data_IF_458540303955
#
_entry.id   IF_458540303955
#
_cell.length_a   1.000
_cell.length_b   1.000
_cell.length_c   1.000
_cell.angle_alpha   90.00
_cell.angle_beta   90.00
_cell.angle_gamma   90.00
#
_symmetry.space_group_name_H-M   'P 1'
#
loop_
_entity.id
_entity.type
_entity.pdbx_description
1 polymer ?
#
# COMPACT_ATOMS: atom_id res chain seq x y z
N UNK A 1 -30.58 -19.58 5.94
CA UNK A 1 -30.01 -19.65 4.18
C UNK A 1 -29.04 -18.27 4.10
N UNK A 2 -27.88 -18.94 4.92
CA UNK A 2 -26.77 -17.73 4.68
C UNK A 2 -26.75 -17.72 3.27
N UNK A 3 -27.26 -16.50 2.62
CA UNK A 3 -26.68 -16.02 1.07
C UNK A 3 -25.23 -16.12 1.55
N UNK A 4 -24.55 -16.66 -0.14
CA UNK A 4 -22.78 -16.77 -0.34
C UNK A 4 -22.70 -16.06 0.88
N UNK A 5 -21.05 -16.76 1.11
CA UNK A 5 -19.68 -15.61 1.24
C UNK A 5 -18.89 -15.15 0.32
N UNK A 6 -19.92 -14.20 -0.16
CA UNK A 6 -18.52 -13.34 -1.06
C UNK A 6 -17.62 -12.86 0.12
N UNK A 7 -16.81 -14.16 0.04
CA UNK A 7 -15.36 -14.07 0.44
C UNK A 7 -14.69 -12.59 -0.24
N UNK A 8 -14.21 -11.50 0.18
CA UNK A 8 -13.70 -10.45 -0.15
C UNK A 8 -12.65 -10.72 -1.05
N UNK A 9 -12.44 -11.08 -2.21
CA UNK A 9 -11.78 -11.20 -3.41
C UNK A 9 -10.20 -9.93 -2.71
N UNK A 10 -9.70 -10.61 -2.25
CA UNK A 10 -8.56 -9.83 -2.20
C UNK A 10 -7.83 -9.60 -3.63
N UNK A 11 -7.73 -8.77 -3.93
CA UNK A 11 -7.36 -8.06 -5.75
C UNK A 11 -6.14 -8.45 -6.03
N UNK A 12 -5.64 -9.73 -5.68
CA UNK A 12 -4.66 -10.67 -6.31
C UNK A 12 -5.32 -11.27 -7.66
N UNK A 13 -5.59 -10.94 -8.73
CA UNK A 13 -5.83 -11.55 -9.77
C UNK A 13 -4.86 -11.68 -10.53
N UNK A 14 -4.36 -13.04 -9.81
CA UNK A 14 -3.58 -14.34 -10.45
C UNK A 14 -4.31 -15.67 -10.28
N UNK A 15 -4.77 -15.90 -11.68
CA UNK A 15 -5.87 -17.20 -11.24
C UNK A 15 -4.89 -18.46 -11.26
N UNK A 16 -4.66 -18.35 -9.80
CA UNK A 16 -3.79 -20.01 -9.26
C UNK A 16 -5.43 -20.67 -8.76
N UNK A 17 -5.65 -21.14 -9.49
CA UNK A 17 -6.67 -22.37 -8.17
C UNK A 17 -6.14 -22.52 -7.07
N UNK A 18 -6.73 -22.86 -6.45
CA UNK A 18 -6.02 -23.79 -4.97
C UNK A 18 -6.29 -24.77 -4.60
N UNK A 19 -6.22 -25.63 -5.82
CA UNK A 19 -6.34 -26.79 -5.91
C UNK A 19 -5.42 -27.69 -5.33
N UNK A 20 -5.63 -28.43 -3.97
CA UNK A 20 -5.00 -29.30 -3.24
C UNK A 20 -4.54 -28.44 -2.16
N UNK A 21 -4.24 -27.40 -1.87
CA UNK A 21 -3.32 -26.82 -0.59
C UNK A 21 -4.38 -26.14 0.68
N UNK A 22 -4.08 -26.64 1.92
CA UNK A 22 -5.17 -26.33 2.83
C UNK A 22 -4.38 -24.90 3.23
N UNK A 23 -6.26 -23.82 2.85
CA UNK A 23 -5.83 -22.47 3.10
C UNK A 23 -6.16 -22.11 4.50
N UNK A 24 -6.00 -21.76 5.45
CA UNK A 24 -6.11 -20.70 6.54
C UNK A 24 -6.55 -19.63 6.83
N UNK A 25 -8.76 -19.65 6.96
CA UNK A 25 -9.04 -18.44 7.49
C UNK A 25 -8.95 -17.54 8.17
N UNK A 26 -8.56 -16.99 8.54
CA UNK A 26 -8.29 -16.27 9.71
C UNK A 26 -9.77 -15.51 9.99
N UNK A 27 -10.97 -15.90 10.49
CA UNK A 27 -12.04 -15.23 10.71
C UNK A 27 -12.44 -14.45 12.00
N UNK A 28 -12.06 -12.93 12.23
CA UNK A 28 -12.10 -12.30 13.10
C UNK A 28 -13.72 -12.06 13.36
N UNK A 29 -14.36 -12.50 12.44
CA UNK A 29 -15.78 -11.96 12.49
C UNK A 29 -16.84 -13.41 13.45
N UNK A 30 -15.67 -14.23 12.93
CA UNK A 30 -16.86 -15.72 14.27
C UNK A 30 -17.10 -15.49 15.30
N UNK A 31 -16.17 -15.08 16.07
CA UNK A 31 -15.66 -14.55 17.27
C UNK A 31 -16.48 -13.56 18.05
N UNK A 32 -17.39 -12.50 17.28
CA UNK A 32 -18.40 -11.78 17.53
C UNK A 32 -19.60 -12.34 17.17
N UNK A 33 -19.54 -12.87 16.68
CA UNK A 33 -21.55 -13.77 16.47
C UNK A 33 -21.97 -14.18 18.07
N UNK A 34 -22.95 -13.79 17.90
CA UNK A 34 -24.22 -14.38 19.48
C UNK A 34 -23.67 -15.89 19.26
N UNK A 35 -23.82 -16.34 20.49
CA UNK A 35 -23.82 -17.71 20.47
C UNK A 35 -24.58 -18.53 19.87
N UNK A 36 -25.98 -18.57 19.57
CA UNK A 36 -26.64 -19.09 18.76
C UNK A 36 -26.47 -18.87 17.36
N UNK A 37 -25.83 -18.24 16.60
CA UNK A 37 -25.37 -17.47 15.21
C UNK A 37 -24.02 -18.52 15.04
N UNK A 38 -23.09 -18.08 15.79
CA UNK A 38 -21.79 -19.04 15.95
C UNK A 38 -22.20 -20.47 16.28
N UNK A 39 -23.19 -21.19 16.51
CA UNK A 39 -23.03 -22.51 16.99
C UNK A 39 -23.94 -22.88 15.58
N UNK A 40 -24.99 -22.46 14.91
CA UNK A 40 -25.21 -22.30 13.57
C UNK A 40 -24.47 -21.84 12.50
N UNK A 41 -23.14 -21.51 12.25
CA UNK A 41 -22.57 -21.10 11.23
C UNK A 41 -21.46 -22.06 11.46
N UNK A 42 -21.07 -22.75 12.66
CA UNK A 42 -20.08 -24.02 12.74
C UNK A 42 -20.91 -25.05 11.85
N UNK A 43 -22.04 -25.45 12.80
CA UNK A 43 -22.70 -26.49 12.17
C UNK A 43 -22.39 -26.49 10.83
N UNK A 44 -23.06 -25.40 9.64
CA UNK A 44 -22.95 -25.13 8.70
C UNK A 44 -21.38 -25.56 8.18
N UNK A 45 -20.65 -24.87 8.82
CA UNK A 45 -19.17 -24.92 8.08
C UNK A 45 -18.46 -26.67 8.26
N UNK A 46 -19.09 -26.79 9.10
CA UNK A 46 -18.65 -28.41 9.49
C UNK A 46 -19.42 -29.36 8.33
N UNK A 47 -20.44 -28.69 7.88
CA UNK A 47 -20.84 -29.46 6.70
C UNK A 47 -20.51 -29.78 5.44
N UNK A 48 -19.64 -29.09 5.33
CA UNK A 48 -18.73 -28.75 4.09
C UNK A 48 -17.45 -29.95 4.25
N UNK A 49 -16.96 -30.49 3.19
CA UNK A 49 -16.21 -31.59 3.25
C UNK A 49 -14.76 -30.57 3.03
N UNK A 50 -14.65 -29.80 2.08
CA UNK A 50 -13.49 -28.59 2.07
C UNK A 50 -13.36 -27.85 3.26
N UNK A 51 -14.05 -27.78 4.16
CA UNK A 51 -14.02 -27.01 5.44
C UNK A 51 -13.89 -27.19 6.93
N UNK A 52 -12.76 -26.78 7.68
CA UNK A 52 -12.82 -27.20 9.14
C UNK A 52 -12.64 -26.13 9.69
N UNK A 53 -13.37 -26.25 10.84
CA UNK A 53 -13.04 -24.82 11.90
C UNK A 53 -12.17 -25.69 13.12
N UNK A 54 -10.80 -25.21 13.00
CA UNK A 54 -10.31 -25.82 14.76
C UNK A 54 -9.75 -24.30 15.57
N UNK A 55 -10.47 -25.05 16.51
CA UNK A 55 -9.88 -24.07 17.81
C UNK A 55 -7.74 -24.10 17.60
N UNK A 56 -7.80 -22.91 18.29
CA UNK A 56 -6.00 -22.59 18.32
C UNK A 56 -5.40 -23.37 18.86
N UNK A 57 -4.51 -24.01 18.87
CA UNK A 57 -3.71 -24.94 19.83
C UNK A 57 -2.95 -24.23 21.10
N UNK A 58 -3.50 -24.31 22.34
CA UNK A 58 -3.18 -24.28 23.35
C UNK A 58 -1.83 -24.05 23.51
N UNK A 59 -0.42 -24.98 23.48
CA UNK A 59 0.80 -24.58 23.44
C UNK A 59 1.07 -23.46 22.39
N UNK A 60 0.64 -23.27 21.30
CA UNK A 60 0.86 -21.86 20.45
C UNK A 60 0.34 -20.60 20.98
N UNK A 61 -0.77 -21.06 21.29
CA UNK A 61 -1.11 -19.88 22.08
C UNK A 61 -0.42 -19.23 23.54
N UNK A 62 -0.05 -19.88 24.18
CA UNK A 62 0.53 -19.91 25.61
C UNK A 62 2.04 -18.91 25.32
N UNK A 63 2.28 -19.61 24.10
CA UNK A 63 3.40 -19.14 23.60
C UNK A 63 3.65 -17.58 22.93
N UNK A 64 2.52 -17.58 21.96
CA UNK A 64 2.45 -16.26 21.69
C UNK A 64 1.61 -14.77 22.46
N UNK A 65 1.11 -15.65 23.96
CA UNK A 65 0.67 -14.85 24.90
C UNK A 65 1.87 -14.27 25.52
N UNK A 66 2.99 -15.02 25.52
CA UNK A 66 4.38 -14.08 26.42
C UNK A 66 4.85 -13.10 25.73
N UNK A 67 4.94 -12.81 24.26
CA UNK A 67 5.00 -11.88 23.61
C UNK A 67 3.87 -10.82 23.15
N UNK A 68 2.82 -11.33 23.27
CA UNK A 68 1.41 -10.26 23.27
C UNK A 68 1.29 -8.74 23.75
N UNK A 69 1.33 -9.28 24.98
CA UNK A 69 1.54 -7.96 25.88
C UNK A 69 2.68 -7.30 25.82
N UNK A 70 3.89 -7.43 25.34
CA UNK A 70 5.41 -6.59 24.76
C UNK A 70 5.05 -5.88 23.35
N UNK A 71 4.40 -6.86 22.55
CA UNK A 71 3.76 -5.77 21.81
C UNK A 71 2.44 -5.14 21.37
N UNK A 72 1.74 -5.48 22.62
CA UNK A 72 0.38 -4.26 22.60
C UNK A 72 0.76 -3.37 22.78
N UNK A 73 2.54 -3.42 24.62
CA UNK A 73 2.51 -2.51 25.20
C UNK A 73 3.43 -1.42 24.26
N UNK A 74 4.48 -1.95 23.31
CA UNK A 74 5.15 -0.98 22.73
C UNK A 74 4.08 -0.17 21.53
N UNK A 75 3.09 -1.12 20.68
CA UNK A 75 2.26 -0.56 19.38
C UNK A 75 1.34 0.31 20.29
N UNK A 76 1.18 0.44 21.65
CA UNK A 76 -0.06 1.86 22.44
C UNK A 76 1.02 2.86 22.70
N UNK A 77 2.28 2.95 22.00
CA UNK A 77 3.41 4.25 22.25
C UNK A 77 2.53 5.34 21.16
N UNK A 78 2.22 6.45 21.78
CA UNK A 78 2.16 7.26 21.28
C UNK A 78 3.45 7.89 20.02
N UNK A 79 3.08 8.27 18.78
CA UNK A 79 3.93 9.20 17.91
C UNK A 79 3.95 10.38 16.94
N UNK A 80 2.59 10.52 17.54
CA UNK A 80 2.04 11.66 16.71
C UNK A 80 0.56 12.04 16.62
N UNK A 81 -0.21 13.50 16.58
CA UNK A 81 -1.37 13.30 16.13
C UNK A 81 -2.24 13.90 15.05
N UNK A 82 -2.93 12.77 14.55
CA UNK A 82 -3.73 13.55 12.90
C UNK A 82 -4.59 14.36 13.78
N UNK A 83 -4.82 15.55 12.97
CA UNK A 83 -5.42 16.60 13.03
C UNK A 83 -7.03 16.38 12.43
N UNK A 84 -6.98 15.37 11.51
CA UNK A 84 -8.10 15.16 10.23
C UNK A 84 -7.99 13.32 10.32
N UNK A 85 -9.15 12.92 9.81
CA UNK A 85 -8.79 11.61 9.29
C UNK A 85 -8.24 11.59 8.31
N UNK A 86 -7.28 10.70 7.71
CA UNK A 86 -6.20 10.71 6.92
C UNK A 86 -6.89 9.57 6.00
N UNK A 87 -7.36 9.41 4.91
CA UNK A 87 -7.99 8.81 4.12
C UNK A 87 -7.52 7.54 3.15
N UNK A 88 -7.66 6.20 3.05
CA UNK A 88 -6.82 5.49 1.93
C UNK A 88 -7.38 5.61 0.55
N UNK A 89 -6.71 5.73 0.05
CA UNK A 89 -7.50 5.50 -1.43
C UNK A 89 -6.45 5.24 -2.69
N UNK A 90 -6.72 3.57 -3.29
CA UNK A 90 -5.64 3.30 -4.43
C UNK A 90 -5.43 4.58 -5.76
N UNK A 91 -6.60 4.53 -6.22
CA UNK A 91 -6.67 5.24 -7.67
C UNK A 91 -7.53 6.58 -7.06
N UNK A 92 -6.31 8.18 -7.64
CA UNK A 92 -7.98 9.02 -7.72
C UNK A 92 -8.58 9.35 -8.81
N UNK A 93 -9.36 10.14 -8.92
CA UNK A 93 -10.27 10.29 -10.25
C UNK A 93 -11.31 9.64 -10.48
N UNK A 94 -10.86 7.77 -10.03
CA UNK A 94 -11.95 6.96 -10.62
C UNK A 94 -13.47 6.57 -9.29
N UNK A 95 -14.27 5.96 -9.64
CA UNK A 95 -15.33 5.34 -9.43
C UNK A 95 -15.53 3.49 -8.94
N UNK A 96 -14.35 3.64 -9.62
CA UNK A 96 -14.10 2.20 -9.80
C UNK A 96 -13.12 1.50 -8.59
N UNK A 97 -13.48 1.35 -7.39
CA UNK A 97 -12.46 0.20 -6.44
C UNK A 97 -11.20 0.57 -6.13
N UNK A 98 -11.46 2.36 -6.04
CA UNK A 98 -10.18 2.83 -6.36
C UNK A 98 -9.82 3.26 -4.57
N UNK A 99 -10.87 3.39 -3.30
CA UNK A 99 -11.29 3.24 -2.31
C UNK A 99 -11.17 1.73 -1.39
N UNK A 100 -9.77 1.65 -0.19
CA UNK A 100 -10.16 0.91 0.25
C UNK A 100 -10.52 1.33 1.74
N UNK A 101 -10.81 3.17 2.05
CA UNK A 101 -10.97 3.52 3.33
C UNK A 101 -12.46 2.68 4.29
N UNK A 102 -12.07 2.56 5.42
CA UNK A 102 -12.90 2.05 6.45
C UNK A 102 -13.82 3.29 6.94
N UNK A 103 -13.00 4.91 6.95
CA UNK A 103 -13.01 5.84 8.00
C UNK A 103 -14.33 6.14 6.84
N UNK A 104 -15.36 6.59 7.62
CA UNK A 104 -16.62 7.85 7.86
C UNK A 104 -16.23 8.77 6.73
N UNK A 105 -17.11 8.94 5.25
CA UNK A 105 -16.89 10.12 4.55
C UNK A 105 -15.63 9.77 3.73
N UNK A 106 -14.51 9.29 3.81
CA UNK A 106 -13.56 9.13 2.87
C UNK A 106 -13.97 8.55 1.63
N UNK A 107 -15.29 7.95 1.70
CA UNK A 107 -15.49 7.67 0.05
C UNK A 107 -16.19 8.74 -0.51
N UNK A 108 -16.48 9.88 -0.28
CA UNK A 108 -17.50 10.93 -0.59
C UNK A 108 -16.56 12.22 -0.21
N UNK A 109 -15.52 12.05 0.23
CA UNK A 109 -14.89 12.94 -0.09
C UNK A 109 -14.02 13.65 -1.25
N UNK A 110 -14.73 14.68 -1.67
CA UNK A 110 -14.26 15.27 -3.32
C UNK A 110 -13.00 15.34 -3.10
N UNK A 111 -11.66 15.78 -2.40
CA UNK A 111 -10.60 15.92 -2.03
C UNK A 111 -9.79 14.40 -2.62
N UNK A 112 -10.19 13.25 -1.59
CA UNK A 112 -9.99 12.12 -2.07
C UNK A 112 -10.34 11.59 -3.29
N UNK A 113 -11.22 11.87 -3.37
CA UNK A 113 -11.81 11.14 -5.20
C UNK A 113 -11.06 11.69 -6.31
N UNK A 114 -10.22 13.22 -5.69
CA UNK A 114 -9.95 13.79 -7.07
C UNK A 114 -8.49 13.58 -7.21
N UNK A 115 -7.70 13.29 -5.60
CA UNK A 115 -6.19 13.79 -5.62
C UNK A 115 -5.74 12.36 -5.24
N UNK A 116 -6.46 11.28 -4.80
CA UNK A 116 -6.16 10.32 -3.91
C UNK A 116 -5.87 10.03 -2.50
N UNK A 117 -5.00 9.25 -1.98
CA UNK A 117 -5.41 8.80 -0.45
C UNK A 117 -4.26 9.69 0.12
N UNK A 118 -4.58 10.38 0.86
CA UNK A 118 -4.25 11.04 2.05
C UNK A 118 -2.36 10.18 3.02
N UNK A 119 -3.45 8.92 3.54
CA UNK A 119 -2.32 8.41 4.09
C UNK A 119 -1.10 7.93 3.08
N UNK A 120 -1.62 7.72 1.81
CA UNK A 120 -0.60 7.25 0.75
C UNK A 120 1.08 8.58 0.51
N UNK A 121 -0.12 9.94 0.37
CA UNK A 121 0.56 10.72 0.22
C UNK A 121 1.32 11.01 1.38
N UNK A 122 1.17 11.29 2.28
CA UNK A 122 2.28 10.96 3.68
C UNK A 122 3.07 10.31 4.00
N UNK A 123 2.94 9.01 3.47
CA UNK A 123 4.00 7.48 3.38
C UNK A 123 5.44 8.24 2.12
N UNK A 124 4.77 8.65 1.24
CA UNK A 124 5.61 9.08 0.07
C UNK A 124 6.51 10.54 0.52
N UNK A 125 5.58 11.20 1.36
CA UNK A 125 6.77 12.43 1.95
C UNK A 125 7.40 12.14 2.99
N UNK A 126 6.89 11.17 4.05
CA UNK A 126 8.00 10.48 4.75
C UNK A 126 9.17 10.25 4.04
N UNK A 127 9.07 8.93 3.15
CA UNK A 127 10.53 8.37 2.32
C UNK A 127 10.62 9.51 1.98
N UNK A 128 10.51 10.67 1.29
CA UNK A 128 11.50 11.58 0.72
C UNK A 128 12.20 12.31 1.36
N UNK A 129 12.00 12.60 3.09
CA UNK A 129 12.15 13.28 3.89
C UNK A 129 13.44 12.12 4.61
N UNK A 130 13.36 10.97 4.58
CA UNK A 130 13.90 9.90 5.52
C UNK A 130 14.91 9.87 4.16
N UNK A 131 15.05 9.67 2.91
CA UNK A 131 15.88 10.33 1.99
C UNK A 131 16.70 11.38 2.05
N UNK A 132 15.74 12.34 1.84
CA UNK A 132 16.94 13.81 2.39
C UNK A 132 17.79 13.52 3.54
N UNK A 133 17.65 12.69 4.52
CA UNK A 133 18.26 12.73 5.62
C UNK A 133 19.55 12.05 5.72
N UNK A 134 19.53 11.24 4.81
CA UNK A 134 20.34 10.04 4.81
C UNK A 134 20.69 9.77 3.04
N UNK A 135 21.89 10.89 2.66
CA UNK A 135 22.38 10.68 1.13
C UNK A 135 21.61 11.89 0.28
N UNK A 136 20.96 12.90 0.54
CA UNK A 136 19.73 13.36 -0.31
C UNK A 136 18.30 12.52 -1.02
N UNK A 137 17.57 13.03 -1.55
CA UNK A 137 16.66 12.55 -2.42
C UNK A 137 16.07 13.95 -2.87
N UNK A 138 15.57 13.71 -4.30
CA UNK A 138 15.47 14.37 -5.01
C UNK A 138 13.73 14.48 -5.14
N UNK A 139 13.26 12.77 -5.01
CA UNK A 139 12.27 12.83 -5.36
C UNK A 139 11.62 11.25 -4.65
N UNK A 140 10.28 11.05 -4.05
CA UNK A 140 10.32 9.84 -3.85
C UNK A 140 9.02 9.02 -4.43
N UNK A 141 8.89 7.63 -4.18
CA UNK A 141 7.79 6.90 -4.90
C UNK A 141 7.30 5.99 -3.97
N UNK A 142 5.66 5.47 -3.91
CA UNK A 142 5.48 4.80 -3.28
C UNK A 142 4.38 4.40 -4.26
N UNK A 143 4.02 2.26 -4.06
CA UNK A 143 3.22 1.80 -4.60
C UNK A 143 1.73 1.96 -3.52
N UNK A 144 0.63 2.59 -4.16
CA UNK A 144 -0.63 2.72 -3.14
C UNK A 144 -1.00 1.61 -2.25
N UNK A 145 -0.57 0.32 -2.81
CA UNK A 145 -1.17 -0.89 -2.62
C UNK A 145 0.03 -1.41 -0.80
N UNK A 146 1.06 -0.63 -1.04
CA UNK A 146 1.57 -0.93 0.14
C UNK A 146 1.20 0.32 1.32
N UNK A 147 0.56 0.78 1.35
CA UNK A 147 -0.25 1.30 2.38
C UNK A 147 -1.94 0.77 2.46
N UNK A 148 -1.89 0.25 3.43
CA UNK A 148 -3.07 -0.79 4.06
C UNK A 148 -4.28 0.23 4.44
N UNK A 149 -4.02 0.99 5.43
CA UNK A 149 -5.03 1.32 6.21
C UNK A 149 -5.35 3.08 5.98
N UNK A 150 -6.43 3.31 6.81
CA UNK A 150 -6.27 4.90 6.94
C UNK A 150 -6.15 4.90 8.46
N UNK A 151 -5.71 6.12 8.53
CA UNK A 151 -5.39 7.00 9.98
C UNK A 151 -6.52 7.75 10.43
N UNK A 152 -7.08 7.18 11.33
CA UNK A 152 -8.50 8.63 11.83
C UNK A 152 -7.41 9.22 12.44
N UNK A 153 -8.29 10.40 13.03
CA UNK A 153 -8.34 11.79 13.28
C UNK A 153 -7.50 11.08 15.25
N UNK A 154 -7.05 12.18 15.53
CA UNK A 154 -6.58 11.72 16.85
C UNK A 154 -5.22 11.15 17.28
N UNK A 155 -4.76 10.31 18.32
CA UNK A 155 -3.83 10.41 18.80
C UNK A 155 -3.17 8.90 17.47
N UNK A 156 -1.70 8.72 17.14
CA UNK A 156 -1.36 7.90 16.42
C UNK A 156 -0.09 7.51 17.16
N UNK A 157 0.01 6.14 17.25
CA UNK A 157 0.70 5.02 17.80
C UNK A 157 1.80 4.05 17.12
N UNK A 158 2.78 3.81 17.70
CA UNK A 158 3.63 2.38 17.03
C UNK A 158 2.88 1.99 16.25
N UNK A 159 1.85 0.94 16.96
CA UNK A 159 0.70 0.26 16.37
C UNK A 159 0.12 0.33 14.91
N UNK A 160 -0.27 1.77 15.21
CA UNK A 160 -0.91 2.31 13.67
C UNK A 160 -0.19 1.86 12.65
N UNK A 161 1.31 2.61 12.63
CA UNK A 161 2.14 2.63 11.82
C UNK A 161 2.79 0.81 11.12
N UNK A 162 2.74 0.40 11.78
CA UNK A 162 2.44 -1.19 11.46
C UNK A 162 1.19 -1.69 10.84
N UNK A 163 0.44 -1.19 11.08
CA UNK A 163 -0.48 -1.17 10.38
C UNK A 163 -0.80 -0.48 8.89
N UNK A 164 -0.61 0.32 8.90
CA UNK A 164 0.06 1.15 7.79
C UNK A 164 0.66 0.28 6.62
N UNK A 165 1.62 0.15 7.38
CA UNK A 165 2.89 -0.38 6.20
C UNK A 165 3.21 -1.33 7.23
N UNK A 166 2.44 -2.66 7.00
CA UNK A 166 3.20 -4.27 7.28
C UNK A 166 3.70 -4.89 6.90
N UNK A 167 4.62 -5.04 5.82
CA UNK A 167 5.19 -5.42 5.32
C UNK A 167 6.67 -4.91 5.76
N UNK A 168 7.73 -5.72 5.82
CA UNK A 168 9.26 -5.64 6.40
C UNK A 168 9.79 -4.99 5.15
N UNK A 169 9.67 -4.14 4.59
CA UNK A 169 10.28 -3.04 3.28
C UNK A 169 10.75 -2.10 3.86
N UNK A 170 12.19 -2.36 2.90
CA UNK A 170 13.62 -1.31 3.62
C UNK A 170 13.43 -0.32 2.33
N UNK A 171 13.61 0.58 2.58
CA UNK A 171 14.44 2.12 1.96
C UNK A 171 15.76 1.69 1.06
N UNK A 172 15.03 2.07 -0.06
CA UNK A 172 16.11 2.19 -1.67
C UNK A 172 16.55 3.31 -1.73
N UNK A 173 17.66 3.69 -2.36
CA UNK A 173 18.50 4.65 -3.47
C UNK A 173 18.43 4.37 -4.72
N UNK A 174 17.44 5.32 -5.18
CA UNK A 174 18.05 4.49 -6.88
C UNK A 174 18.15 5.50 -7.52
N UNK A 175 19.40 5.93 -8.64
CA UNK A 175 19.75 6.69 -9.64
C UNK A 175 18.99 6.61 -10.68
N UNK A 176 18.53 7.57 -11.22
CA UNK A 176 17.75 7.13 -12.73
C UNK A 176 17.56 8.33 -13.44
N UNK A 177 17.43 8.65 -14.63
CA UNK A 177 16.94 9.26 -15.49
C UNK A 177 15.93 10.04 -15.39
N UNK A 178 15.34 11.39 -16.06
CA UNK A 178 13.80 11.51 -15.87
C UNK A 178 13.05 10.84 -16.89
N UNK A 179 13.76 10.48 -17.71
CA UNK A 179 13.20 9.51 -18.98
C UNK A 179 12.65 7.98 -18.03
N UNK A 180 13.68 7.46 -17.39
CA UNK A 180 13.04 6.41 -16.87
C UNK A 180 12.35 6.28 -15.57
N UNK A 181 12.00 7.94 -14.73
CA UNK A 181 11.05 8.23 -13.94
C UNK A 181 9.80 8.35 -14.66
N UNK A 182 10.06 8.53 -15.76
CA UNK A 182 8.51 8.50 -16.81
C UNK A 182 7.82 7.29 -17.34
N UNK A 183 9.04 6.43 -17.27
CA UNK A 183 8.72 5.00 -17.35
C UNK A 183 8.32 4.41 -16.65
N UNK A 184 8.78 4.63 -15.58
CA UNK A 184 8.42 3.66 -14.70
C UNK A 184 6.68 4.46 -14.15
N UNK A 185 6.62 5.61 -14.15
CA UNK A 185 4.82 6.06 -14.12
C UNK A 185 4.09 5.39 -15.36
N UNK A 186 4.40 5.49 -16.30
CA UNK A 186 3.87 4.59 -17.34
C UNK A 186 3.60 3.35 -17.32
N UNK A 187 4.34 2.34 -16.82
CA UNK A 187 4.32 1.54 -15.97
C UNK A 187 3.51 1.24 -14.94
N UNK A 188 3.15 1.69 -14.33
CA UNK A 188 2.51 1.70 -13.23
C UNK A 188 1.19 1.88 -13.36
N UNK A 189 1.02 2.86 -14.86
CA UNK A 189 -0.71 3.23 -15.18
C UNK A 189 -0.35 1.72 -15.74
N UNK A 190 0.18 1.34 -16.90
CA UNK A 190 0.20 -0.01 -17.70
C UNK A 190 -1.05 -1.15 -16.39
N UNK A 191 0.02 -1.05 -15.10
CA UNK A 191 -0.53 -2.42 -14.52
C UNK A 191 -1.86 -1.71 -13.73
N UNK A 192 -2.10 -0.58 -13.45
CA UNK A 192 -2.94 -0.18 -12.95
C UNK A 192 -4.37 -0.45 -13.85
N UNK A 193 -4.75 0.07 -15.17
CA UNK A 193 -5.65 0.04 -16.12
C UNK A 193 -5.46 -2.01 -16.95
N UNK A 194 -4.26 -2.37 -16.32
CA UNK A 194 -4.34 -4.32 -16.55
C UNK A 194 -5.15 -4.41 -14.69
N UNK A 195 -5.35 -4.01 -14.11
CA UNK A 195 -6.34 -4.06 -12.51
C UNK A 195 -5.63 -4.47 -11.41
N UNK A 196 -4.63 -3.88 -11.58
CA UNK A 196 -3.67 -3.81 -10.28
C UNK A 196 -3.68 -2.57 -9.87
N UNK A 197 -4.80 -1.90 -8.87
CA UNK A 197 -4.82 -0.94 -8.05
C UNK A 197 -3.76 -0.22 -7.57
N UNK A 198 -3.52 -1.28 -6.93
CA UNK A 198 -2.13 -0.89 -5.77
C UNK A 198 -0.77 -0.82 -6.61
N UNK A 199 -0.85 -0.47 -7.93
CA UNK A 199 0.40 -0.17 -8.24
C UNK A 199 0.66 1.34 -8.83
N UNK A 200 -0.68 2.19 -8.60
CA UNK A 200 -1.00 3.69 -8.44
C UNK A 200 0.20 4.02 -7.70
N UNK A 201 0.76 4.85 -8.11
CA UNK A 201 2.27 5.76 -7.56
C UNK A 201 2.10 7.29 -6.79
N UNK A 202 2.22 6.85 -5.46
CA UNK A 202 2.69 8.06 -4.98
C UNK A 202 3.63 8.79 -4.54
N UNK A 203 4.10 9.77 -4.96
CA UNK A 203 5.35 10.51 -4.63
C UNK A 203 5.80 11.82 -3.62
N UNK A 204 6.84 11.64 -3.23
CA UNK A 204 7.09 13.33 -2.81
C UNK A 204 7.61 13.94 -3.94
N UNK A 205 7.83 15.43 -3.48
CA UNK A 205 8.43 16.23 -4.68
C UNK A 205 8.23 16.00 -6.54
N UNK A 206 7.46 15.18 -6.56
CA UNK A 206 6.74 14.81 -8.13
C UNK A 206 5.48 14.73 -8.07
N UNK A 207 5.13 15.41 -9.21
CA UNK A 207 4.02 15.71 -9.54
C UNK A 207 3.28 15.48 -11.51
N UNK A 208 2.30 14.71 -11.75
CA UNK A 208 2.01 14.21 -13.27
C UNK A 208 0.49 14.37 -13.31
N UNK A 209 0.24 14.78 -14.84
CA UNK A 209 -0.90 14.48 -15.30
C UNK A 209 -1.24 13.22 -16.06
N UNK A 210 -2.31 12.18 -15.65
CA UNK A 210 -2.85 11.19 -16.48
C UNK A 210 -3.64 10.87 -17.49
N UNK A 211 -3.34 10.66 -18.53
CA UNK A 211 -4.84 10.93 -19.62
C UNK A 211 -5.07 9.17 -20.26
N UNK A 212 -5.88 8.18 -19.63
CA UNK A 212 -5.53 7.02 -19.80
C UNK A 212 -6.06 6.42 -21.29
N UNK A 213 -6.61 7.62 -21.87
CA UNK A 213 -6.89 7.34 -23.42
C UNK A 213 -5.70 7.07 -24.25
N UNK A 214 -4.82 7.60 -23.91
CA UNK A 214 -3.57 7.43 -24.47
C UNK A 214 -3.03 6.11 -24.24
N UNK A 215 -2.26 5.98 -25.44
CA UNK A 215 -1.41 4.63 -25.53
C UNK A 215 -0.21 4.71 -24.44
N UNK A 216 0.13 2.94 -23.73
CA UNK A 216 1.10 3.01 -23.08
C UNK A 216 2.95 3.80 -23.88
N UNK A 217 3.25 5.07 -22.58
CA UNK A 217 4.33 5.85 -22.70
C UNK A 217 4.00 6.85 -23.22
N UNK A 218 2.51 7.40 -23.34
CA UNK A 218 1.68 8.47 -23.89
C UNK A 218 0.98 9.19 -22.76
N UNK A 219 0.83 8.29 -21.37
CA UNK A 219 -0.35 8.53 -20.53
C UNK A 219 0.41 9.65 -19.61
N UNK A 220 1.67 9.26 -19.27
CA UNK A 220 2.07 10.83 -18.47
C UNK A 220 1.98 11.60 -19.50
N UNK A 221 1.62 13.10 -18.50
CA UNK A 221 1.87 14.29 -18.90
C UNK A 221 2.13 15.08 -18.26
N UNK A 222 2.52 16.61 -18.24
CA UNK A 222 2.63 17.42 -17.44
C UNK A 222 3.60 16.59 -16.23
N UNK A 223 4.98 16.42 -16.60
CA UNK A 223 5.92 15.41 -15.37
C UNK A 223 6.17 16.61 -14.93
N UNK A 224 6.64 16.78 -13.70
CA UNK A 224 7.28 17.98 -12.88
C UNK A 224 7.77 17.70 -11.74
N UNK A 225 9.04 18.05 -11.56
CA UNK A 225 9.57 17.80 -9.46
C UNK A 225 9.60 19.14 -9.15
N UNK A 226 9.56 19.25 -7.46
CA UNK A 226 9.98 20.35 -6.51
C UNK A 226 11.27 20.42 -6.62
N UNK A 227 12.13 21.65 -7.25
CA UNK A 227 13.68 21.77 -7.03
C UNK A 227 13.67 22.26 -5.52
N UNK A 228 15.54 22.40 -5.12
CA UNK A 228 15.64 22.76 -4.45
C UNK A 228 15.03 24.04 -3.07
N UNK A 229 14.37 24.88 -4.44
CA UNK A 229 13.58 26.33 -4.04
C UNK A 229 12.52 26.08 -3.88
N UNK A 230 11.98 24.93 -3.81
CA UNK A 230 10.77 24.51 -3.40
C UNK A 230 9.71 24.69 -4.59
N UNK A 231 9.83 25.07 -6.25
CA UNK A 231 9.28 25.24 -6.77
C UNK A 231 9.69 23.94 -8.03
N UNK A 232 8.19 23.98 -8.35
CA UNK A 232 7.90 23.04 -9.55
C UNK A 232 8.32 23.61 -10.57
N UNK A 233 9.26 22.94 -11.22
CA UNK A 233 9.80 22.58 -12.22
C UNK A 233 9.32 21.50 -13.35
N UNK A 234 9.20 21.46 -14.72
CA UNK A 234 9.43 20.37 -15.61
C UNK A 234 10.30 19.62 -15.20
N UNK A 235 10.05 18.65 -15.36
CA UNK A 235 11.25 17.20 -14.92
C UNK A 235 12.08 17.22 -16.57
N UNK A 236 13.26 17.06 -16.28
CA UNK A 236 14.39 17.39 -17.29
C UNK A 236 14.93 15.54 -18.09
N UNK A 237 14.36 15.27 -18.75
CA UNK A 237 14.46 13.78 -19.09
C UNK A 237 15.73 13.14 -19.20
N UNK A 238 16.99 14.02 -19.52
CA UNK A 238 18.05 13.62 -19.31
C UNK A 238 18.96 14.04 -18.10
N UNK A 239 18.62 14.94 -17.37
CA UNK A 239 18.68 14.67 -15.77
C UNK A 239 18.74 13.39 -15.72
N UNK A 240 20.09 13.34 -14.26
CA UNK A 240 19.59 12.21 -13.13
C UNK A 240 18.96 12.23 -11.60
N UNK A 241 18.18 11.92 -11.20
CA UNK A 241 17.36 12.02 -10.01
C UNK A 241 17.66 10.92 -9.06
N UNK A 242 18.15 11.65 -7.91
CA UNK A 242 17.77 10.59 -7.10
C UNK A 242 16.35 10.51 -6.47
N UNK A 243 16.13 9.04 -6.15
CA UNK A 243 14.64 8.08 -5.49
C UNK A 243 14.87 7.62 -4.78
N UNK A 244 13.63 7.27 -3.52
CA UNK A 244 13.66 6.82 -2.51
C UNK A 244 12.45 5.93 -2.58
N UNK A 245 12.84 4.77 -2.56
CA UNK A 245 11.48 4.27 -2.94
C UNK A 245 11.52 2.66 -1.58
N UNK A 246 10.45 1.65 -1.73
CA UNK A 246 10.62 0.69 -1.23
C UNK A 246 11.67 -0.40 -2.06
N UNK A 247 12.28 -1.66 -1.46
CA UNK A 247 12.89 -1.83 -2.23
C UNK A 247 12.11 -3.36 -3.04
N UNK A 248 10.62 -3.34 -2.61
CA UNK A 248 9.68 -4.34 -3.46
C UNK A 248 9.46 -3.62 -4.80
N UNK A 249 9.17 -2.42 -5.12
CA UNK A 249 8.37 -1.53 -6.05
C UNK A 249 10.23 -1.37 -6.96
N UNK A 250 11.38 -1.31 -6.33
CA UNK A 250 12.64 -0.92 -6.53
C UNK A 250 13.12 -2.69 -7.07
N UNK A 251 12.74 -3.71 -6.97
CA UNK A 251 12.80 -4.90 -7.84
C UNK A 251 11.88 -5.18 -8.87
N UNK A 252 11.38 -4.03 -9.14
CA UNK A 252 10.18 -4.23 -10.43
C UNK A 252 8.64 -4.82 -9.65
N UNK A 253 8.17 -5.11 -8.75
CA UNK A 253 7.24 -5.48 -8.47
C UNK A 253 5.91 -4.58 -8.49
N UNK A 254 4.88 -4.99 -8.58
CA UNK A 254 3.63 -4.56 -9.18
C UNK A 254 3.82 -3.28 -10.53
N UNK A 255 4.05 -4.24 -11.36
CA UNK A 255 4.71 -3.92 -12.43
C UNK A 255 5.46 -2.39 -12.94
N UNK A 256 6.67 -2.10 -11.55
CA UNK A 256 7.41 -1.12 -11.96
C UNK A 256 8.53 -1.68 -12.13
N UNK A 257 8.49 -2.30 -13.78
CA UNK A 257 9.09 -2.78 -14.70
C UNK A 257 10.71 -2.00 -15.13
N UNK A 258 10.56 -0.76 -15.16
CA UNK A 258 11.64 -0.13 -15.47
C UNK A 258 12.84 -0.25 -14.38
N UNK A 259 12.12 0.19 -13.33
CA UNK A 259 13.18 -0.01 -11.68
C UNK A 259 13.65 -1.42 -11.43
N UNK A 260 13.15 -2.57 -12.06
CA UNK A 260 13.51 -4.14 -12.11
C UNK A 260 15.25 -4.08 -12.48
N UNK A 261 14.77 -3.06 -13.58
CA UNK A 261 15.91 -3.42 -15.03
C UNK A 261 17.49 -2.36 -14.81
N UNK A 262 17.03 -1.78 -13.68
CA UNK A 262 18.19 -1.13 -13.16
C UNK A 262 19.56 -1.79 -12.35
N UNK A 263 20.82 -0.98 -13.27
CA UNK A 263 21.77 -1.93 -12.22
C UNK A 263 22.21 -1.89 -10.87
N UNK A 264 23.33 -2.59 -10.39
CA UNK A 264 23.21 -2.77 -8.93
C UNK A 264 23.87 -1.66 -8.32
N UNK A 265 24.78 -1.02 -9.74
CA UNK A 265 25.42 0.36 -9.75
C UNK A 265 24.82 1.45 -9.41
N UNK A 266 23.66 1.80 -9.99
CA UNK A 266 21.97 2.90 -9.69
C UNK A 266 21.59 2.60 -8.79
N UNK A 267 22.13 1.45 -7.35
CA UNK A 267 21.22 1.08 -6.64
C UNK A 267 21.85 1.08 -5.29
N UNK A 268 20.88 1.60 -4.19
CA UNK A 268 21.59 1.91 -2.60
C UNK A 268 20.77 1.17 -1.45
N UNK A 269 21.37 0.02 -1.09
CA UNK A 269 20.32 -0.93 -0.34
C UNK A 269 20.88 -0.36 1.33
N UNK A 270 20.29 1.17 1.67
CA UNK A 270 20.97 1.52 2.95
C UNK A 270 20.17 1.90 3.87
N UNK A 271 18.83 1.66 3.48
CA UNK A 271 17.81 2.02 4.85
C UNK A 271 17.42 1.45 5.03
N UNK A 272 16.89 1.67 6.57
CA UNK A 272 15.64 1.17 7.37
C UNK A 272 14.81 1.75 7.00
N UNK A 273 13.50 1.84 7.00
CA UNK A 273 12.22 2.17 7.20
C UNK A 273 11.80 2.94 8.18
#
# INVERSE_FOLDING_TARGET
VVGGLDLPSDGHGGGNSCAGQPHILIGSTLGTLPADALAAARADLASQPALRVTEPDAAASAVLAEYAEQVKDFGAEPVAVAQQNLCLRRVPGTKRDASRSKLDGCNQDAHVIAHGGDVQQLVAEAFLRQGQRFGGADVSLQNGGGVRVDLAAGPVTVGHIYTVLPFKNTLVALSLTGAELRATLEDAMQSVVAGNTGSYPYAGALRWQVDLRQPLGQRIGALEHRNAQGQWVALDEAATYRMITNDFIAAGQDGHTTLGTLGADRREDTFLA
#
